data_IF_669790601115
#
_entry.id   IF_669790601115
#
_cell.length_a   1.000
_cell.length_b   1.000
_cell.length_c   1.000
_cell.angle_alpha   90.00
_cell.angle_beta   90.00
_cell.angle_gamma   90.00
#
_symmetry.space_group_name_H-M   'P 1'
#
loop_
_entity.id
_entity.type
_entity.pdbx_description
1 polymer ?
#
# COMPACT_ATOMS: atom_id res chain seq x y z
N UNK A 1 -11.96 11.46 -11.80
CA UNK A 1 -10.18 11.24 -11.04
C UNK A 1 -9.94 11.78 -10.10
N UNK A 2 -9.09 10.94 -8.71
CA UNK A 2 -9.30 11.33 -7.24
C UNK A 2 -8.34 12.07 -6.99
N UNK A 3 -8.82 13.75 -6.70
CA UNK A 3 -7.88 14.42 -5.87
C UNK A 3 -7.05 14.31 -4.80
N UNK A 4 -5.81 14.36 -4.81
CA UNK A 4 -5.32 14.31 -3.79
C UNK A 4 -4.82 15.76 -3.24
N UNK A 5 -5.40 15.83 -1.95
CA UNK A 5 -5.00 17.33 -1.05
C UNK A 5 -3.90 17.43 -0.91
N UNK A 6 -3.25 18.09 -1.45
CA UNK A 6 -1.64 18.59 -0.83
C UNK A 6 -1.21 19.46 0.21
N UNK A 7 -1.61 18.42 1.22
CA UNK A 7 -0.81 19.32 2.85
C UNK A 7 0.67 19.74 2.57
N UNK A 8 0.84 20.17 3.75
CA UNK A 8 2.36 21.17 3.76
C UNK A 8 3.21 19.25 3.77
N UNK A 9 2.92 18.75 4.90
CA UNK A 9 3.30 17.35 4.92
C UNK A 9 3.87 16.28 3.88
N UNK A 10 2.78 16.66 2.70
CA UNK A 10 2.99 15.54 1.54
C UNK A 10 3.41 15.99 0.37
N UNK A 11 3.49 17.45 0.51
CA UNK A 11 4.12 18.21 -0.36
C UNK A 11 6.08 18.57 0.26
N UNK A 12 6.37 18.30 1.27
CA UNK A 12 7.37 18.58 2.13
C UNK A 12 8.00 17.30 1.60
N UNK A 13 7.31 16.14 1.98
CA UNK A 13 7.92 14.66 1.53
C UNK A 13 8.56 14.73 0.39
N UNK A 14 7.25 15.10 -0.37
CA UNK A 14 8.11 15.01 -1.88
C UNK A 14 8.95 15.86 -2.26
N UNK A 15 9.27 16.78 -1.87
CA UNK A 15 10.17 17.93 -2.09
C UNK A 15 11.52 16.90 -1.14
N UNK A 16 11.17 16.40 0.15
CA UNK A 16 12.38 15.88 0.25
C UNK A 16 13.17 14.53 -0.59
N UNK A 17 11.78 14.03 -1.07
CA UNK A 17 12.37 12.84 -1.79
C UNK A 17 13.01 13.11 -3.28
N UNK A 18 12.46 14.06 -3.80
CA UNK A 18 12.79 14.57 -5.00
C UNK A 18 14.62 15.12 -5.04
N UNK A 19 14.88 16.03 -3.70
CA UNK A 19 16.53 16.67 -3.12
C UNK A 19 17.14 15.22 -2.97
N UNK A 20 16.83 13.97 -2.48
CA UNK A 20 17.16 12.94 -2.05
C UNK A 20 17.52 11.92 -3.39
N UNK A 21 17.14 11.81 -4.76
CA UNK A 21 17.30 11.79 -5.95
C UNK A 21 17.72 12.38 -6.51
N UNK A 22 18.22 13.37 -6.59
CA UNK A 22 19.27 14.39 -7.02
C UNK A 22 18.21 15.05 -8.09
N UNK A 23 16.74 15.04 -8.27
CA UNK A 23 16.45 15.67 -9.38
C UNK A 23 15.98 16.94 -9.67
N UNK A 24 15.98 17.72 -10.93
CA UNK A 24 15.69 18.98 -10.32
C UNK A 24 14.08 19.55 -10.76
N UNK A 25 13.66 20.01 -9.91
CA UNK A 25 11.94 21.06 -9.89
C UNK A 25 11.57 21.18 -11.53
N UNK A 26 12.69 21.68 -12.55
CA UNK A 26 12.36 21.72 -13.46
C UNK A 26 11.94 20.79 -14.20
N UNK A 27 12.70 19.31 -14.57
CA UNK A 27 12.83 18.10 -15.13
C UNK A 27 11.79 17.84 -14.79
N UNK A 28 11.16 17.33 -13.59
CA UNK A 28 10.02 16.69 -13.11
C UNK A 28 8.67 17.97 -13.72
N UNK A 29 8.96 19.37 -13.56
CA UNK A 29 7.64 19.99 -14.14
C UNK A 29 7.68 19.42 -15.40
N UNK A 30 8.78 19.16 -16.26
CA UNK A 30 8.89 19.05 -17.85
C UNK A 30 7.94 18.22 -17.82
N UNK A 31 8.60 16.81 -17.22
CA UNK A 31 8.00 15.27 -17.54
C UNK A 31 6.54 15.23 -17.24
N UNK A 32 5.46 16.17 -16.45
CA UNK A 32 4.51 16.28 -16.28
C UNK A 32 3.39 17.35 -17.00
N UNK A 33 4.54 17.72 -18.38
CA UNK A 33 4.20 18.73 -19.08
C UNK A 33 3.56 20.00 -18.07
N UNK A 34 4.06 20.64 -17.48
CA UNK A 34 3.78 21.77 -16.22
C UNK A 34 4.98 22.76 -16.26
N UNK A 35 4.99 24.14 -15.58
CA UNK A 35 5.61 24.43 -15.27
C UNK A 35 6.68 24.55 -13.85
N UNK A 36 8.05 24.86 -13.93
CA UNK A 36 8.81 24.46 -12.55
C UNK A 36 8.03 25.41 -11.69
N UNK A 37 7.22 27.04 -11.99
CA UNK A 37 6.51 27.32 -11.02
C UNK A 37 5.42 26.39 -10.09
N UNK A 38 4.52 25.83 -11.00
CA UNK A 38 3.77 24.80 -10.86
C UNK A 38 4.15 23.96 -9.72
N UNK A 39 5.24 23.04 -10.48
CA UNK A 39 5.75 21.67 -9.29
C UNK A 39 6.43 22.76 -8.03
N UNK A 40 6.90 23.88 -7.68
CA UNK A 40 7.29 24.39 -6.53
C UNK A 40 5.77 25.22 -5.64
N UNK A 41 4.84 25.26 -6.47
CA UNK A 41 3.58 25.50 -5.50
C UNK A 41 3.00 24.64 -5.22
N UNK A 42 3.22 22.91 -5.73
CA UNK A 42 3.14 21.74 -5.15
C UNK A 42 3.64 21.56 -4.07
N UNK A 43 4.83 21.54 -4.00
CA UNK A 43 5.68 21.27 -3.00
C UNK A 43 5.45 22.32 -1.90
N UNK A 44 5.10 23.39 -1.87
CA UNK A 44 4.95 24.16 -1.06
C UNK A 44 3.46 23.70 -0.23
N UNK A 45 2.45 23.20 -1.06
CA UNK A 45 1.09 23.20 -0.76
C UNK A 45 0.12 24.00 -1.07
N UNK A 46 0.73 24.74 -2.21
CA UNK A 46 0.07 26.17 -2.24
C UNK A 46 -0.94 25.95 -3.49
N UNK A 47 -1.07 24.71 -4.40
CA UNK A 47 -1.60 24.08 -5.23
C UNK A 47 -2.41 23.30 -3.91
N UNK A 48 -3.58 23.23 -4.17
CA UNK A 48 -4.85 22.49 -3.45
C UNK A 48 -4.97 21.05 -3.81
N UNK A 49 -4.80 20.76 -4.68
CA UNK A 49 -5.19 19.44 -4.99
C UNK A 49 -4.32 18.77 -6.02
N UNK A 50 -4.31 18.12 -6.65
CA UNK A 50 -3.95 17.28 -7.87
C UNK A 50 -3.91 15.94 -8.07
N UNK A 51 -4.33 15.41 -9.27
CA UNK A 51 -4.72 13.95 -9.58
C UNK A 51 -3.60 13.09 -9.10
N UNK A 52 -4.38 11.59 -8.31
CA UNK A 52 -3.76 10.17 -7.86
C UNK A 52 -2.64 9.56 -9.09
N UNK A 53 -2.84 10.13 -10.24
CA UNK A 53 -2.03 9.24 -11.21
C UNK A 53 -0.81 10.18 -11.91
N UNK A 54 -1.15 12.03 -11.37
CA UNK A 54 -0.26 12.41 -11.89
C UNK A 54 1.07 12.49 -10.52
N UNK A 55 0.67 12.06 -9.11
CA UNK A 55 1.31 11.91 -8.01
C UNK A 55 2.24 10.98 -8.09
N UNK A 56 1.57 10.22 -8.90
CA UNK A 56 2.04 8.44 -9.02
C UNK A 56 3.28 9.07 -10.09
N UNK A 57 3.19 9.21 -11.17
CA UNK A 57 3.75 9.53 -12.26
C UNK A 57 5.12 10.62 -11.91
N UNK A 58 4.79 11.08 -11.30
CA UNK A 58 5.83 12.46 -10.89
C UNK A 58 6.88 11.13 -10.08
N UNK A 59 6.58 10.51 -8.74
CA UNK A 59 6.84 9.87 -7.67
C UNK A 59 7.65 8.50 -8.34
N UNK A 60 6.73 7.96 -9.48
CA UNK A 60 7.96 7.07 -10.50
C UNK A 60 8.88 7.83 -10.96
N UNK A 61 8.84 9.00 -11.70
CA UNK A 61 9.93 9.81 -12.28
C UNK A 61 11.10 9.98 -11.50
N UNK A 62 10.73 10.78 -10.53
CA UNK A 62 11.51 11.21 -9.18
C UNK A 62 12.64 10.07 -8.67
N UNK A 63 12.17 8.69 -8.78
CA UNK A 63 12.65 7.42 -8.44
C UNK A 63 13.21 6.37 -9.16
N UNK A 64 12.85 6.80 -10.47
CA UNK A 64 13.52 5.84 -11.58
C UNK A 64 13.07 4.30 -11.25
N UNK A 65 11.42 3.95 -10.82
CA UNK A 65 10.69 3.17 -10.22
C UNK A 65 9.58 2.87 -10.59
N UNK A 66 8.83 2.09 -11.43
CA UNK A 66 8.08 1.48 -11.77
C UNK A 66 7.11 1.54 -10.15
N UNK A 67 7.64 0.82 -9.05
CA UNK A 67 7.20 0.65 -7.67
C UNK A 67 7.52 1.96 -7.01
N UNK A 68 8.01 3.18 -7.49
CA UNK A 68 8.22 4.10 -6.40
C UNK A 68 7.23 4.98 -5.78
N UNK A 69 6.04 5.15 -6.43
CA UNK A 69 4.68 5.02 -5.94
C UNK A 69 4.52 4.49 -4.32
N UNK A 70 4.00 3.62 -5.01
CA UNK A 70 4.16 2.23 -3.39
C UNK A 70 5.00 2.23 -2.14
N UNK A 71 7.08 2.34 -2.56
CA UNK A 71 7.24 2.72 -1.55
C UNK A 71 7.35 3.62 -1.09
N UNK A 72 7.18 5.35 -1.70
CA UNK A 72 6.34 6.53 -1.16
C UNK A 72 5.32 6.73 -0.18
N UNK A 73 4.33 6.30 -0.78
CA UNK A 73 3.24 6.02 0.44
C UNK A 73 3.49 4.66 1.47
N UNK A 74 4.10 3.61 1.33
CA UNK A 74 3.93 2.93 2.73
C UNK A 74 4.77 3.51 3.35
N UNK A 75 6.20 4.32 3.08
CA UNK A 75 6.81 5.21 4.05
C UNK A 75 6.16 6.18 4.72
N UNK A 76 5.33 6.98 4.09
CA UNK A 76 4.61 8.38 4.49
C UNK A 76 3.90 7.57 5.64
N UNK A 77 2.52 6.37 5.33
CA UNK A 77 1.56 5.52 5.84
C UNK A 77 2.37 5.35 7.38
N UNK A 78 3.54 4.74 7.07
CA UNK A 78 4.02 4.57 8.07
C UNK A 78 4.40 5.61 9.65
N UNK A 79 4.40 6.49 9.47
CA UNK A 79 4.70 7.67 10.44
C UNK A 79 3.56 8.19 10.70
N UNK A 80 2.28 8.06 10.09
CA UNK A 80 0.66 8.90 10.51
C UNK A 80 0.38 7.73 11.88
N UNK A 81 -0.82 8.63 12.26
CA UNK A 81 -1.70 7.99 13.22
C UNK A 81 -2.91 7.42 12.61
N UNK A 82 -3.25 6.45 13.36
CA UNK A 82 -4.45 5.79 12.92
C UNK A 82 -6.07 6.53 12.15
N UNK A 83 -5.80 7.71 12.79
CA UNK A 83 -7.05 8.88 12.43
C UNK A 83 -6.72 9.26 11.33
N UNK A 84 -5.67 9.71 11.11
CA UNK A 84 -5.26 10.08 9.57
C UNK A 84 -5.57 9.34 8.50
N UNK A 85 -4.62 8.22 8.44
CA UNK A 85 -5.11 7.06 8.04
C UNK A 85 -6.46 6.65 6.95
N UNK A 86 -7.40 6.89 8.19
CA UNK A 86 -8.67 6.36 8.41
C UNK A 86 -9.61 7.28 7.75
N UNK A 87 -9.02 8.87 7.52
CA UNK A 87 -9.90 10.26 7.28
C UNK A 87 -9.56 10.58 5.88
N UNK A 88 -7.98 10.28 5.49
CA UNK A 88 -7.59 11.33 4.31
C UNK A 88 -7.53 10.28 2.72
N UNK A 89 -8.82 10.84 1.69
CA UNK A 89 -9.23 9.80 1.14
C UNK A 89 -8.30 9.63 0.00
N UNK A 90 -7.16 9.92 -0.21
CA UNK A 90 -6.20 9.40 -1.01
C UNK A 90 -5.27 7.86 -0.28
N UNK A 91 -5.08 8.56 0.86
CA UNK A 91 -4.51 7.62 1.88
C UNK A 91 -5.72 6.28 1.70
N UNK A 92 -6.60 6.39 1.96
CA UNK A 92 -7.86 5.11 1.87
C UNK A 92 -7.67 4.84 0.34
N UNK A 93 -7.49 5.17 -0.62
CA UNK A 93 -7.79 5.10 -2.28
C UNK A 93 -6.13 4.23 -2.46
N UNK A 94 -5.29 4.54 -1.90
CA UNK A 94 -4.07 3.60 -1.55
C UNK A 94 -4.36 2.52 -1.07
N UNK A 95 -4.58 2.48 0.31
CA UNK A 95 -5.08 1.71 1.30
C UNK A 95 -6.00 0.48 0.90
N UNK A 96 -6.84 0.55 0.36
CA UNK A 96 -7.83 0.13 0.39
C UNK A 96 -8.23 -0.03 -1.14
N UNK A 97 -7.79 0.18 -2.11
CA UNK A 97 -7.98 0.05 -3.35
C UNK A 97 -6.35 -0.96 -4.05
N UNK A 98 -5.64 0.27 -3.82
CA UNK A 98 -3.75 0.34 -4.72
C UNK A 98 -3.16 -1.35 -3.76
N UNK A 99 -3.18 -1.09 -2.95
CA UNK A 99 -1.95 -1.64 -1.99
C UNK A 99 -2.93 -3.32 -1.70
N UNK A 100 -1.96 -3.93 -2.31
CA UNK A 100 -1.99 -5.46 -2.70
C UNK A 100 -1.55 -6.21 -0.92
N UNK A 101 -2.12 -7.12 -0.41
CA UNK A 101 -1.93 -7.60 0.84
C UNK A 101 -2.01 -9.00 0.51
N UNK A 102 -1.03 -9.85 0.94
CA UNK A 102 -1.30 -11.77 1.18
C UNK A 102 -2.36 -11.87 1.82
N UNK A 103 -3.34 -12.91 0.88
CA UNK A 103 -4.44 -13.45 1.50
C UNK A 103 -4.31 -14.55 2.29
N UNK A 104 -4.69 -14.87 3.58
CA UNK A 104 -5.11 -15.73 4.47
C UNK A 104 -5.33 -16.84 4.20
N UNK A 105 -5.52 -18.35 3.51
CA UNK A 105 -6.16 -19.37 3.32
C UNK A 105 -7.41 -19.63 4.05
N UNK A 106 -6.92 -19.52 5.57
CA UNK A 106 -8.66 -19.48 6.58
C UNK A 106 -9.34 -18.57 6.24
N UNK A 107 -8.86 -17.33 5.56
CA UNK A 107 -10.12 -15.80 5.31
C UNK A 107 -10.55 -16.85 4.42
N UNK A 108 -10.27 -17.45 3.39
CA UNK A 108 -10.68 -17.32 1.47
C UNK A 108 -11.76 -19.17 2.54
N UNK A 109 -11.69 -19.82 3.09
CA UNK A 109 -12.36 -21.04 3.85
C UNK A 109 -13.75 -20.16 4.21
N UNK A 110 -13.27 -19.36 5.14
CA UNK A 110 -14.89 -18.52 6.00
C UNK A 110 -15.59 -18.02 5.24
N UNK A 111 -15.00 -17.14 4.18
CA UNK A 111 -15.81 -17.07 2.80
C UNK A 111 -16.51 -18.34 2.55
N UNK A 112 -15.76 -18.86 1.83
CA UNK A 112 -16.36 -20.12 1.20
C UNK A 112 -17.63 -20.96 2.11
N UNK A 113 -17.60 -20.74 3.58
CA UNK A 113 -18.51 -21.38 4.59
C UNK A 113 -19.82 -20.71 3.99
N UNK A 114 -19.56 -19.36 4.21
CA UNK A 114 -20.41 -18.34 4.22
C UNK A 114 -21.27 -18.71 3.32
N UNK A 115 -21.06 -18.78 2.06
CA UNK A 115 -21.66 -18.82 0.47
C UNK A 115 -22.18 -19.91 0.87
N UNK A 116 -21.80 -21.25 1.77
CA UNK A 116 -22.42 -22.46 1.55
C UNK A 116 -23.96 -22.51 1.87
N UNK A 117 -23.48 -21.71 3.32
CA UNK A 117 -24.56 -21.61 4.31
C UNK A 117 -25.53 -21.18 3.58
N UNK A 118 -25.57 -20.15 3.07
CA UNK A 118 -26.38 -18.79 2.41
C UNK A 118 -27.07 -19.29 1.01
N UNK A 119 -26.36 -20.76 0.77
CA UNK A 119 -26.27 -21.41 -0.95
C UNK A 119 -26.37 -20.26 -1.75
N UNK A 120 -25.34 -19.36 -1.85
CA UNK A 120 -25.47 -18.18 -3.13
C UNK A 120 -24.27 -18.64 -3.46
N UNK A 121 -24.62 -18.48 -5.07
CA UNK A 121 -23.57 -18.97 -6.09
C UNK A 121 -22.56 -17.75 -6.20
N UNK A 122 -21.52 -18.38 -7.01
CA UNK A 122 -20.23 -16.88 -6.87
C UNK A 122 -20.99 -16.10 -7.98
N UNK A 123 -21.66 -16.73 -8.77
CA UNK A 123 -22.43 -15.70 -9.76
C UNK A 123 -22.93 -14.53 -9.51
N UNK A 124 -24.09 -14.46 -8.83
CA UNK A 124 -25.23 -14.49 -8.22
C UNK A 124 -24.11 -13.34 -7.07
N UNK A 125 -23.49 -13.82 -5.87
CA UNK A 125 -22.76 -12.98 -4.97
C UNK A 125 -21.60 -11.82 -6.25
N UNK A 126 -21.23 -11.86 -6.71
CA UNK A 126 -20.54 -11.15 -7.85
C UNK A 126 -21.29 -9.88 -8.33
N UNK A 127 -22.28 -10.52 -8.72
CA UNK A 127 -23.79 -9.82 -9.85
C UNK A 127 -24.31 -8.60 -8.93
N UNK A 128 -24.74 -9.22 -7.12
CA UNK A 128 -25.06 -8.41 -6.56
C UNK A 128 -24.61 -7.63 -5.77
N UNK A 129 -23.13 -7.66 -5.35
CA UNK A 129 -21.99 -7.00 -4.87
C UNK A 129 -21.74 -5.47 -6.39
N UNK A 130 -22.12 -6.40 -7.35
CA UNK A 130 -21.92 -5.09 -8.28
C UNK A 130 -22.85 -4.17 -8.66
N UNK A 131 -24.20 -4.75 -8.07
CA UNK A 131 -25.47 -3.57 -7.92
C UNK A 131 -25.33 -2.21 -7.73
N UNK A 132 -24.34 -2.15 -6.74
CA UNK A 132 -24.17 -1.27 -5.79
C UNK A 132 -25.60 -0.40 -5.28
N UNK A 133 -26.35 -1.17 -4.99
CA UNK A 133 -27.72 -1.13 -4.37
C UNK A 133 -27.75 -0.10 -3.04
N UNK A 134 -26.80 0.64 -2.45
CA UNK A 134 -26.54 0.99 -0.93
C UNK A 134 -26.44 2.78 -1.62
N UNK A 135 -26.17 3.02 -2.90
CA UNK A 135 -26.19 4.12 -3.48
C UNK A 135 -27.07 4.30 -4.59
N UNK A 136 -28.27 4.91 -4.15
CA UNK A 136 -29.39 5.36 -5.18
C UNK A 136 -29.19 6.63 -5.93
N UNK A 137 -29.88 6.87 -6.72
CA UNK A 137 -29.86 7.89 -7.91
C UNK A 137 -30.09 9.32 -6.84
N UNK A 138 -30.67 9.18 -5.71
CA UNK A 138 -31.41 10.22 -4.97
C UNK A 138 -30.04 10.72 -4.13
N UNK A 139 -29.23 9.64 -4.09
CA UNK A 139 -28.06 10.11 -3.09
C UNK A 139 -26.90 11.12 -4.15
N UNK A 140 -26.90 10.36 -5.17
CA UNK A 140 -25.94 11.20 -6.55
C UNK A 140 -26.55 12.32 -6.68
N UNK A 141 -28.01 12.46 -6.98
CA UNK A 141 -28.24 13.91 -7.14
C UNK A 141 -28.25 14.80 -5.95
N UNK A 142 -28.42 14.48 -4.35
CA UNK A 142 -28.22 15.41 -3.37
C UNK A 142 -26.75 15.81 -3.48
N UNK A 143 -25.53 15.13 -3.68
CA UNK A 143 -24.48 15.03 -3.26
C UNK A 143 -23.58 16.09 -4.89
N UNK A 144 -24.38 16.49 -5.50
CA UNK A 144 -23.96 17.10 -6.91
C UNK A 144 -23.11 16.21 -8.10
N UNK A 145 -23.49 14.50 -7.69
CA UNK A 145 -22.40 13.83 -8.67
C UNK A 145 -23.48 12.99 -9.87
N UNK A 146 -23.16 12.45 -11.01
CA UNK A 146 -23.66 11.39 -12.27
C UNK A 146 -23.04 10.42 -11.81
N UNK A 147 -23.48 9.47 -11.71
CA UNK A 147 -23.61 7.69 -11.32
C UNK A 147 -21.90 7.45 -12.76
N UNK A 148 -22.20 7.49 -14.44
CA UNK A 148 -21.58 7.78 -14.99
C UNK A 148 -20.33 8.33 -15.01
N UNK A 149 -20.14 9.94 -14.44
CA UNK A 149 -18.82 10.42 -14.05
C UNK A 149 -17.77 9.75 -13.23
N UNK A 150 -18.39 8.83 -12.05
CA UNK A 150 -17.67 7.88 -10.97
C UNK A 150 -16.64 6.62 -11.81
N UNK A 151 -15.52 6.63 -11.65
CA UNK A 151 -14.99 5.62 -11.68
C UNK A 151 -15.17 4.51 -10.56
N UNK A 152 -15.50 3.10 -11.11
CA UNK A 152 -15.27 2.13 -9.72
C UNK A 152 -13.85 1.96 -9.43
N UNK A 153 -14.32 1.05 -8.30
CA UNK A 153 -13.14 0.54 -7.20
C UNK A 153 -12.80 1.95 -6.79
N UNK A 154 -13.15 3.31 -6.26
CA UNK A 154 -12.84 4.59 -6.13
C UNK A 154 -13.32 5.09 -5.02
N UNK A 155 -12.81 5.31 -3.95
CA UNK A 155 -13.23 6.48 -2.78
C UNK A 155 -13.04 7.85 -3.42
N UNK A 156 -14.69 8.53 -3.19
CA UNK A 156 -14.98 10.07 -3.81
C UNK A 156 -15.59 10.71 -2.55
N UNK A 157 -15.19 11.95 -2.34
CA UNK A 157 -15.61 12.85 -0.79
C UNK A 157 -17.28 12.76 -0.86
N UNK A 158 -17.77 12.97 -0.28
CA UNK A 158 -19.23 13.84 -0.60
C UNK A 158 -19.22 14.49 1.25
N UNK A 159 -20.00 15.26 1.63
CA UNK A 159 -20.14 16.17 2.45
C UNK A 159 -21.64 16.15 3.31
N UNK A 160 -21.89 15.22 4.51
CA UNK A 160 -22.82 15.30 5.42
C UNK A 160 -23.41 16.58 6.34
N UNK A 161 -24.22 16.81 6.28
CA UNK A 161 -25.00 17.42 7.11
C UNK A 161 -25.38 17.04 8.40
N UNK A 162 -24.79 17.09 9.79
CA UNK A 162 -25.37 16.67 10.78
C UNK A 162 -25.55 17.78 11.80
N UNK A 163 -26.92 18.08 11.80
CA UNK A 163 -27.33 19.38 13.00
C UNK A 163 -26.66 20.54 11.89
N UNK A 164 -25.76 21.50 12.67
CA UNK A 164 -25.35 22.76 11.82
C UNK A 164 -23.62 22.21 11.61
N UNK A 165 -23.39 21.20 11.90
CA UNK A 165 -21.68 20.45 11.44
C UNK A 165 -21.85 20.22 10.01
N UNK A 166 -21.21 20.34 9.12
CA UNK A 166 -20.50 19.79 7.58
C UNK A 166 -19.11 19.21 7.95
N UNK A 167 -19.64 17.90 7.68
CA UNK A 167 -18.86 16.61 7.95
C UNK A 167 -18.38 15.91 6.21
N UNK A 168 -16.71 16.05 6.54
CA UNK A 168 -16.32 15.35 5.30
C UNK A 168 -16.83 13.90 4.93
N UNK A 169 -16.83 13.00 4.43
CA UNK A 169 -17.13 11.50 4.27
C UNK A 169 -16.89 10.70 3.10
N UNK A 170 -16.99 9.54 3.07
CA UNK A 170 -16.41 8.86 1.35
C UNK A 170 -17.58 8.27 1.02
N UNK A 171 -17.51 8.28 -0.51
CA UNK A 171 -18.17 7.12 -0.87
C UNK A 171 -17.64 6.04 -2.06
N UNK A 172 -17.97 5.10 -2.47
CA UNK A 172 -17.23 3.83 -3.62
C UNK A 172 -18.43 3.35 -4.33
N UNK A 173 -18.23 3.38 -5.75
CA UNK A 173 -19.04 2.30 -6.31
C UNK A 173 -18.11 0.94 -6.67
N UNK A 174 -18.18 -0.22 -5.99
CA UNK A 174 -17.61 -1.37 -6.29
C UNK A 174 -18.20 -1.94 -7.82
N UNK A 175 -16.80 -2.60 -8.62
CA UNK A 175 -17.41 -3.73 -9.35
C UNK A 175 -15.73 -4.91 -9.67
N UNK A 176 -16.58 -5.96 -9.36
CA UNK A 176 -15.42 -6.94 -8.56
C UNK A 176 -15.91 -7.80 -10.06
N UNK A 177 -15.06 -7.84 -11.33
CA UNK A 177 -14.70 -8.86 -12.46
C UNK A 177 -15.12 -10.59 -12.21
N UNK A 178 -15.86 -11.38 -12.60
CA UNK A 178 -15.91 -12.78 -11.75
C UNK A 178 -14.62 -13.78 -11.93
N UNK A 179 -14.05 -13.17 -13.32
CA UNK A 179 -12.79 -14.23 -13.59
C UNK A 179 -12.15 -13.16 -11.96
N UNK A 180 -11.58 -12.07 -11.66
CA UNK A 180 -10.72 -11.75 -10.15
C UNK A 180 -10.78 -12.71 -8.98
N UNK A 181 -12.55 -12.36 -9.04
CA UNK A 181 -13.76 -13.60 -7.37
C UNK A 181 -12.84 -14.89 -8.03
N UNK A 182 -13.26 -15.24 -9.13
CA UNK A 182 -12.53 -16.87 -9.03
C UNK A 182 -11.14 -16.96 -9.17
N UNK A 183 -10.50 -16.24 -9.62
CA UNK A 183 -8.81 -16.51 -9.20
C UNK A 183 -8.70 -16.60 -7.48
N UNK A 184 -9.49 -15.58 -7.22
CA UNK A 184 -9.00 -15.18 -5.72
C UNK A 184 -10.16 -16.64 -4.54
N UNK A 185 -11.38 -16.78 -5.02
CA UNK A 185 -11.95 -17.81 -3.94
C UNK A 185 -11.09 -19.20 -4.50
N UNK A 186 -10.35 -19.31 -6.25
CA UNK A 186 -9.52 -20.54 -6.19
C UNK A 186 -8.18 -20.81 -5.89
N UNK A 187 -7.73 -19.60 -4.81
CA UNK A 187 -6.54 -19.31 -4.55
C UNK A 187 -5.15 -19.25 -5.50
N UNK A 188 -5.82 -18.74 -6.97
CA UNK A 188 -4.55 -19.19 -8.18
C UNK A 188 -4.03 -17.49 -7.62
N UNK A 189 -4.56 -16.59 -7.31
CA UNK A 189 -4.01 -15.26 -6.52
C UNK A 189 -3.61 -14.86 -5.26
N UNK A 190 -2.62 -15.33 -4.58
CA UNK A 190 -2.15 -15.25 -3.27
C UNK A 190 -2.47 -13.71 -2.23
N UNK A 191 -2.74 -13.12 -3.60
CA UNK A 191 -2.65 -11.05 -3.24
C UNK A 191 -4.03 -10.76 -3.15
N UNK A 192 -4.61 -9.47 -2.44
CA UNK A 192 -5.67 -8.92 -3.20
C UNK A 192 -6.03 -7.65 -2.44
N UNK A 193 -6.91 -6.92 -2.56
CA UNK A 193 -6.62 -5.20 -1.94
C UNK A 193 -7.84 -5.61 -0.36
N UNK A 194 -7.74 -5.04 0.01
CA UNK A 194 -9.08 -4.89 1.32
C UNK A 194 -10.16 -4.35 1.27
N UNK A 195 -10.24 -3.80 0.21
CA UNK A 195 -11.66 -3.38 -0.28
C UNK A 195 -12.64 -4.65 -1.01
N UNK A 196 -11.61 -5.42 -1.44
CA UNK A 196 -12.12 -6.27 -2.30
C UNK A 196 -13.01 -7.57 -1.46
N UNK A 197 -12.17 -8.06 -0.68
CA UNK A 197 -12.50 -9.02 0.45
C UNK A 197 -13.28 -8.40 1.70
N UNK A 198 -13.53 -6.91 2.32
CA UNK A 198 -14.03 -6.08 2.98
C UNK A 198 -15.53 -6.32 2.19
N UNK A 199 -16.17 -5.75 1.23
CA UNK A 199 -17.15 -5.68 -0.10
C UNK A 199 -17.43 -6.99 -0.37
N UNK A 200 -16.63 -8.33 -0.11
CA UNK A 200 -17.42 -9.70 -0.27
C UNK A 200 -18.04 -9.73 0.69
N UNK A 201 -17.32 -9.78 2.11
CA UNK A 201 -17.97 -10.00 3.93
C UNK A 201 -19.06 -9.42 3.97
N UNK A 202 -18.94 -7.73 3.66
CA UNK A 202 -20.30 -7.06 4.23
C UNK A 202 -21.55 -7.75 3.36
N UNK A 203 -21.37 -8.06 2.00
CA UNK A 203 -22.44 -8.44 1.40
C UNK A 203 -23.02 -10.07 1.18
N UNK A 204 -22.16 -10.71 1.83
CA UNK A 204 -22.51 -11.70 2.10
C UNK A 204 -23.19 -11.75 3.71
N UNK A 205 -22.61 -10.75 4.50
CA UNK A 205 -23.71 -10.74 5.87
C UNK A 205 -24.62 -9.72 5.62
N UNK A 206 -24.76 -8.86 4.21
CA UNK A 206 -26.23 -7.94 3.94
C UNK A 206 -27.06 -9.28 3.71
N UNK A 207 -27.00 -10.34 2.60
CA UNK A 207 -27.79 -11.29 2.12
C UNK A 207 -28.07 -11.79 3.08
N UNK A 208 -27.29 -12.67 3.94
CA UNK A 208 -27.88 -13.19 5.53
C UNK A 208 -28.96 -12.54 5.64
N UNK A 209 -28.75 -11.31 6.38
CA UNK A 209 -29.85 -10.33 7.20
C UNK A 209 -31.14 -10.22 5.94
N UNK A 210 -30.75 -9.90 4.88
CA UNK A 210 -32.11 -9.97 3.97
C UNK A 210 -32.95 -11.40 4.16
N UNK A 211 -32.18 -12.84 4.17
CA UNK A 211 -32.92 -13.80 4.25
C UNK A 211 -33.67 -14.05 5.23
N UNK A 212 -33.21 -13.52 6.92
CA UNK A 212 -33.92 -13.52 7.98
C UNK A 212 -35.28 -12.90 8.36
N UNK A 213 -33.97 -11.28 7.67
CA UNK A 213 -35.33 -10.20 8.59
C UNK A 213 -36.51 -9.27 7.81
N UNK A 214 -36.04 -9.25 6.26
CA UNK A 214 -36.94 -8.93 5.45
C UNK A 214 -37.21 -7.07 5.93
N UNK A 215 -36.13 -6.44 6.34
CA UNK A 215 -36.66 -5.62 7.05
C UNK A 215 -34.73 -4.53 7.13
N UNK A 216 -35.22 -2.88 6.92
CA UNK A 216 -34.02 -2.10 6.90
C UNK A 216 -32.75 -3.07 7.84
N UNK A 217 -31.55 -3.02 7.47
CA UNK A 217 -30.20 -3.73 8.37
C UNK A 217 -29.51 -2.04 8.79
N UNK A 218 -29.43 -2.69 9.76
CA UNK A 218 -27.92 -1.51 10.29
C UNK A 218 -26.67 -1.65 9.62
N UNK A 219 -26.35 -0.86 8.70
CA UNK A 219 -25.37 -0.30 7.95
C UNK A 219 -24.29 -0.50 8.41
N UNK A 220 -23.85 0.18 9.92
CA UNK A 220 -22.69 -0.06 10.73
C UNK A 220 -22.30 -0.70 11.56
N UNK A 221 -23.30 -1.63 11.76
CA UNK A 221 -23.41 -3.09 12.56
C UNK A 221 -22.53 -3.96 11.72
N UNK A 222 -23.29 -4.28 10.33
CA UNK A 222 -22.49 -4.61 9.18
C UNK A 222 -21.08 -4.36 8.80
N UNK A 223 -21.01 -3.11 8.60
CA UNK A 223 -19.31 -2.79 8.12
C UNK A 223 -18.25 -2.95 9.29
N UNK A 224 -18.79 -3.42 10.57
CA UNK A 224 -18.17 -3.29 11.86
C UNK A 224 -17.84 -4.88 11.75
N UNK A 225 -18.86 -5.54 11.86
CA UNK A 225 -18.74 -7.15 11.58
C UNK A 225 -17.99 -7.72 10.42
N UNK A 226 -17.77 -7.30 8.98
CA UNK A 226 -16.97 -7.60 8.51
C UNK A 226 -15.79 -7.19 8.33
N UNK A 227 -15.57 -6.06 8.97
CA UNK A 227 -14.27 -5.43 9.68
C UNK A 227 -13.50 -6.70 10.90
N UNK A 228 -14.21 -7.02 11.41
CA UNK A 228 -14.26 -8.07 12.86
C UNK A 228 -13.31 -9.16 11.93
N UNK A 229 -14.43 -9.90 11.23
CA UNK A 229 -13.74 -11.09 10.14
C UNK A 229 -12.64 -10.92 9.89
N UNK A 230 -12.19 -9.72 8.92
CA UNK A 230 -11.18 -9.39 8.65
C UNK A 230 -10.05 -9.47 9.69
N UNK A 231 -10.19 -8.57 10.47
CA UNK A 231 -9.13 -8.58 11.48
C UNK A 231 -8.60 -9.79 12.10
N UNK A 232 -10.02 -10.86 12.77
CA UNK A 232 -9.61 -12.59 12.83
C UNK A 232 -8.66 -13.52 12.15
N UNK A 233 -8.65 -13.15 11.28
CA UNK A 233 -7.67 -13.19 10.28
C UNK A 233 -6.75 -12.89 9.59
N UNK A 234 -6.57 -11.18 10.45
CA UNK A 234 -5.55 -10.98 10.42
C UNK A 234 -5.13 -10.25 9.02
N UNK A 235 -6.43 -9.31 8.34
CA UNK A 235 -6.00 -9.27 6.84
C UNK A 235 -6.51 -7.02 7.24
N UNK A 236 -4.98 -6.52 7.53
CA UNK A 236 -5.80 -5.25 7.97
C UNK A 236 -5.55 -4.07 7.30
N UNK A 237 -6.29 -3.51 7.30
CA UNK A 237 -5.98 -1.97 6.50
C UNK A 237 -4.77 -1.57 7.58
N UNK A 238 -3.88 -0.50 6.92
CA UNK A 238 -3.15 0.74 7.69
C UNK A 238 -3.51 1.03 8.71
N UNK A 239 -4.98 1.28 8.68
CA UNK A 239 -5.74 2.27 9.63
C UNK A 239 -5.83 1.35 10.91
N UNK A 240 -6.33 -0.11 10.17
CA UNK A 240 -6.51 -1.09 11.37
C UNK A 240 -5.63 -1.64 11.86
N UNK A 241 -4.44 -1.71 11.34
CA UNK A 241 -2.83 -2.00 11.72
C UNK A 241 -2.10 -0.88 12.61
N UNK A 242 -2.65 0.13 12.77
CA UNK A 242 -2.18 1.39 13.38
C UNK A 242 -2.77 1.41 14.32
N UNK A 243 -3.98 1.27 14.38
CA UNK A 243 -5.11 1.18 15.41
C UNK A 243 -4.70 0.61 16.59
N UNK A 244 -4.40 -1.05 16.12
CA UNK A 244 -4.14 -1.70 16.93
C UNK A 244 -2.77 -2.04 17.32
N UNK A 245 -1.90 -1.56 16.29
CA UNK A 245 -0.83 -1.17 17.08
C UNK A 245 -0.68 0.04 18.17
N UNK A 246 -1.36 1.16 18.14
CA UNK A 246 -1.72 2.13 19.57
C UNK A 246 -2.36 1.73 20.43
N UNK A 247 -2.70 0.55 19.96
CA UNK A 247 -3.58 0.00 21.67
C UNK A 247 -2.67 -1.15 22.31
N UNK A 248 -1.75 -1.76 21.47
CA UNK A 248 -0.95 -2.69 21.90
C UNK A 248 -0.18 -2.01 23.51
N UNK A 249 -0.05 -2.74 24.49
CA UNK A 249 0.64 -2.37 25.62
C UNK A 249 1.77 -3.08 25.72
N UNK A 250 2.40 -3.99 25.18
CA UNK A 250 3.14 -5.57 25.50
C UNK A 250 3.50 -6.09 24.10
N UNK A 251 4.81 -5.88 24.27
CA UNK A 251 5.42 -6.55 22.87
C UNK A 251 4.62 -8.21 22.19
N UNK A 252 4.21 -8.96 23.82
CA UNK A 252 3.46 -10.30 23.42
C UNK A 252 2.48 -10.02 22.94
N UNK A 253 1.52 -8.55 23.41
CA UNK A 253 -0.12 -8.00 22.32
C UNK A 253 0.34 -7.62 21.38
N UNK A 254 1.08 -7.01 20.90
CA UNK A 254 1.44 -6.70 19.79
C UNK A 254 2.12 -7.92 18.91
N UNK A 255 2.87 -8.87 18.91
CA UNK A 255 3.19 -10.28 18.17
C UNK A 255 1.96 -11.12 17.90
N UNK A 256 1.11 -10.73 19.20
CA UNK A 256 -0.23 -11.52 18.58
C UNK A 256 -1.31 -11.09 17.66
N UNK A 257 -1.24 -9.76 17.32
CA UNK A 257 -1.66 -8.91 16.20
C UNK A 257 -1.31 -9.52 14.82
N UNK A 258 -0.04 -10.11 14.90
CA UNK A 258 0.62 -10.01 13.12
C UNK A 258 0.41 -11.18 12.64
N UNK A 259 0.06 -10.95 11.73
CA UNK A 259 0.01 -12.06 10.43
C UNK A 259 1.22 -13.22 10.15
N UNK A 260 0.45 -14.43 10.18
CA UNK A 260 1.85 -15.75 10.21
C UNK A 260 2.79 -14.85 8.55
N UNK A 261 2.50 -14.23 7.81
CA UNK A 261 3.04 -13.20 6.87
C UNK A 261 4.57 -12.26 7.62
N UNK A 262 3.51 -11.42 8.35
CA UNK A 262 4.46 -10.52 9.59
C UNK A 262 4.98 -11.24 10.22
N UNK A 263 4.80 -12.39 11.11
CA UNK A 263 5.80 -12.78 11.51
C UNK A 263 6.77 -13.70 11.28
N UNK A 264 6.54 -14.25 9.84
CA UNK A 264 7.44 -14.85 8.65
C UNK A 264 8.50 -13.67 8.89
N UNK A 265 8.15 -12.72 8.39
CA UNK A 265 9.39 -11.72 7.89
C UNK A 265 9.47 -11.03 9.54
N UNK A 266 9.37 -11.17 10.67
CA UNK A 266 10.05 -10.58 11.55
C UNK A 266 11.05 -11.90 12.16
N UNK A 267 10.74 -12.99 11.73
CA UNK A 267 11.97 -14.25 12.17
C UNK A 267 13.10 -13.76 11.10
N UNK A 268 12.64 -13.57 9.80
CA UNK A 268 13.97 -13.51 9.16
C UNK A 268 14.96 -12.35 8.94
N UNK A 269 13.93 -11.01 9.54
CA UNK A 269 14.98 -9.78 10.19
C UNK A 269 15.68 -9.84 11.42
N UNK A 270 15.17 -10.77 12.39
CA UNK A 270 15.51 -11.16 13.67
C UNK A 270 17.12 -12.47 13.40
N UNK A 271 17.01 -13.00 12.32
CA UNK A 271 18.15 -13.49 11.59
C UNK A 271 19.03 -12.67 11.17
N UNK A 272 18.71 -11.75 10.51
CA UNK A 272 19.87 -10.75 10.17
C UNK A 272 19.90 -9.65 11.26
N UNK A 273 19.72 -9.48 11.84
CA UNK A 273 20.06 -9.01 12.98
C UNK A 273 20.94 -9.44 13.97
N UNK A 274 20.65 -10.71 14.53
CA UNK A 274 21.62 -11.71 15.27
C UNK A 274 22.92 -12.16 14.44
N UNK A 275 23.03 -12.01 13.34
CA UNK A 275 24.31 -12.19 12.31
C UNK A 275 25.22 -10.92 12.51
N UNK A 276 24.55 -9.85 12.19
CA UNK A 276 24.98 -8.46 12.66
C UNK A 276 25.42 -8.21 13.85
N UNK A 277 24.94 -8.75 15.05
CA UNK A 277 25.34 -8.64 16.41
C UNK A 277 26.73 -9.69 16.63
N UNK A 278 26.60 -10.47 16.35
CA UNK A 278 27.96 -11.79 16.41
C UNK A 278 28.76 -10.86 15.82
N UNK A 279 28.91 -10.33 14.56
CA UNK A 279 29.93 -9.46 13.80
C UNK A 279 30.69 -8.33 14.52
N UNK A 280 29.53 -7.86 15.35
CA UNK A 280 29.83 -6.38 15.97
C UNK A 280 30.34 -6.70 17.52
N UNK A 281 30.06 -7.86 17.93
CA UNK A 281 30.74 -8.39 18.91
C UNK A 281 32.08 -9.02 19.04
N UNK A 282 32.61 -9.22 17.60
CA UNK A 282 33.94 -9.80 16.85
C UNK A 282 34.66 -8.62 16.59
N UNK A 283 33.95 -7.23 16.13
CA UNK A 283 34.59 -6.19 15.52
C UNK A 283 33.67 -5.42 14.84
N UNK A 284 33.03 -4.58 16.00
CA UNK A 284 32.49 -3.14 15.90
C UNK A 284 32.87 -2.51 15.13
N UNK A 285 34.21 -2.00 15.04
CA UNK A 285 34.87 -0.98 14.06
C UNK A 285 34.55 -1.06 12.37
N UNK A 286 35.01 -2.64 12.24
CA UNK A 286 34.62 -3.23 10.65
C UNK A 286 33.73 -3.13 10.22
N UNK A 287 32.42 -3.55 11.48
CA UNK A 287 31.09 -4.08 10.93
C UNK A 287 30.54 -2.65 10.55
N UNK A 288 30.84 -1.75 11.57
CA UNK A 288 29.77 -0.27 11.47
C UNK A 288 30.15 0.48 10.09
N UNK A 289 31.56 0.33 9.78
CA UNK A 289 32.29 0.44 8.34
C UNK A 289 30.91 0.07 7.04
N UNK A 290 30.58 -1.44 7.21
CA UNK A 290 29.90 -2.11 6.70
C UNK A 290 28.51 -1.53 6.74
N UNK A 291 27.96 -1.54 8.54
CA UNK A 291 26.73 -1.14 7.82
C UNK A 291 26.23 -0.05 7.83
N UNK A 292 27.22 0.82 7.70
CA UNK A 292 26.79 2.47 7.43
C UNK A 292 26.73 2.40 5.66
N UNK A 293 27.24 1.79 4.46
CA UNK A 293 27.38 1.35 3.64
C UNK A 293 25.93 0.89 3.05
N UNK A 294 25.56 -0.56 3.94
CA UNK A 294 24.10 -0.93 3.98
C UNK A 294 23.02 0.15 3.72
N UNK A 295 22.95 0.44 5.16
CA UNK A 295 22.04 1.78 5.34
C UNK A 295 22.17 2.93 4.09
N UNK A 296 23.27 3.72 4.03
CA UNK A 296 23.39 4.23 2.74
C UNK A 296 22.36 3.56 1.44
N UNK A 297 22.64 2.20 1.23
CA UNK A 297 22.14 1.50 -0.26
C UNK A 297 20.81 1.38 0.08
N UNK A 298 20.21 1.16 1.24
CA UNK A 298 18.84 0.95 1.16
C UNK A 298 18.09 2.00 1.51
N UNK A 299 18.76 3.05 2.07
CA UNK A 299 18.56 4.79 1.73
C UNK A 299 18.31 4.90 0.68
N UNK A 300 19.16 4.79 -0.69
CA UNK A 300 19.07 5.14 -1.93
C UNK A 300 18.30 4.53 -2.50
N UNK A 301 18.02 3.47 -2.55
CA UNK A 301 17.41 2.29 -3.70
C UNK A 301 17.00 0.84 -2.74
N UNK A 302 16.07 1.09 -1.79
CA UNK A 302 15.77 -0.39 -0.72
C UNK A 302 15.35 -1.04 -1.88
N UNK A 303 14.25 -1.73 -2.64
CA UNK A 303 13.95 -2.62 -3.62
C UNK A 303 15.65 -2.80 -4.11
N UNK A 304 16.15 -2.41 -5.00
CA UNK A 304 17.39 -2.73 -5.58
C UNK A 304 18.27 -3.18 -4.64
N UNK A 305 18.46 -2.94 -3.22
CA UNK A 305 19.32 -3.03 -2.10
C UNK A 305 19.00 -4.45 -1.44
N UNK A 306 17.41 -4.29 -1.29
CA UNK A 306 17.02 -5.47 -0.88
C UNK A 306 17.18 -7.03 -1.78
N UNK A 307 17.08 -6.70 -3.25
CA UNK A 307 17.55 -7.53 -4.48
C UNK A 307 19.10 -7.95 -3.89
N UNK A 308 20.00 -6.97 -4.20
CA UNK A 308 21.44 -7.25 -4.12
C UNK A 308 21.81 -8.04 -2.97
N UNK A 309 21.44 -7.75 -1.95
CA UNK A 309 21.98 -8.35 -0.04
C UNK A 309 20.76 -9.98 -0.65
N UNK A 310 19.92 -10.40 -1.39
CA UNK A 310 19.29 -11.58 -1.65
C UNK A 310 20.09 -12.32 -2.70
N UNK A 311 21.00 -11.97 -3.21
CA UNK A 311 21.90 -12.87 -3.68
C UNK A 311 22.59 -14.01 -2.92
N UNK A 312 22.11 -15.32 -3.81
CA UNK A 312 22.24 -16.35 -2.81
C UNK A 312 24.32 -16.71 -3.07
N UNK A 313 24.95 -16.22 -1.62
CA UNK A 313 26.06 -16.49 -1.68
C UNK A 313 26.67 -17.35 -1.46
N UNK A 314 25.33 -18.91 -0.76
CA UNK A 314 25.60 -20.08 0.36
C UNK A 314 26.52 -20.80 -0.73
N UNK A 315 26.05 -20.55 -1.75
CA UNK A 315 26.76 -21.65 -3.05
C UNK A 315 28.34 -21.59 -2.85
N UNK A 316 28.91 -20.19 -2.81
CA UNK A 316 30.21 -20.07 -2.75
C UNK A 316 30.79 -20.25 -1.26
N UNK A 317 29.96 -20.61 0.39
CA UNK A 317 30.42 -21.25 1.45
C UNK A 317 31.79 -21.35 1.82
N UNK A 318 32.06 -22.57 0.62
CA UNK A 318 33.32 -23.27 0.72
C UNK A 318 34.45 -22.33 0.00
N UNK A 319 34.26 -21.83 -0.52
CA UNK A 319 35.58 -20.80 -1.18
C UNK A 319 36.85 -20.39 -0.58
N UNK A 320 37.64 -20.35 -0.50
CA UNK A 320 38.92 -19.93 0.11
C UNK A 320 38.42 -18.16 0.19
N UNK A 321 38.83 -17.50 1.25
CA UNK A 321 39.13 -15.95 1.74
C UNK A 321 39.22 -15.60 0.51
N UNK A 322 40.90 -15.93 -0.65
CA UNK A 322 41.45 -15.23 -1.35
C UNK A 322 39.82 -15.34 -2.51
N UNK A 323 39.62 -16.49 -2.82
CA UNK A 323 38.17 -16.23 -3.85
C UNK A 323 37.31 -15.66 -3.98
N UNK A 324 37.02 -15.75 -2.24
CA UNK A 324 35.55 -14.99 -2.07
C UNK A 324 36.03 -13.14 -2.37
N UNK A 325 37.36 -12.53 -1.80
CA UNK A 325 37.72 -11.73 -2.05
C UNK A 325 37.65 -10.77 -3.41
N UNK A 326 38.39 -11.86 -4.45
CA UNK A 326 38.01 -11.92 -5.86
C UNK A 326 36.93 -11.13 -6.30
N UNK A 327 35.76 -12.36 -6.07
CA UNK A 327 34.67 -12.10 -6.01
C UNK A 327 33.70 -10.99 -5.67
N UNK A 328 34.41 -10.10 -4.21
CA UNK A 328 33.79 -8.87 -4.13
C UNK A 328 34.75 -7.65 -4.75
N UNK A 329 35.37 -7.87 -4.81
CA UNK A 329 36.44 -6.64 -6.07
C UNK A 329 35.75 -6.92 -7.55
N UNK A 330 35.48 -7.93 -8.44
CA UNK A 330 35.13 -7.76 -9.63
C UNK A 330 33.86 -7.20 -9.34
N UNK A 331 32.46 -7.46 -8.17
CA UNK A 331 31.26 -6.74 -8.01
C UNK A 331 31.67 -5.09 -8.10
N UNK A 332 32.56 -4.84 -7.56
CA UNK A 332 33.02 -3.55 -7.09
C UNK A 332 33.51 -2.77 -8.69
N UNK A 333 34.17 -3.34 -9.41
CA UNK A 333 34.58 -3.15 -10.69
C UNK A 333 33.90 -3.01 -11.74
N UNK A 334 32.45 -4.21 -11.41
CA UNK A 334 31.48 -3.52 -12.30
C UNK A 334 30.51 -2.11 -11.41
N UNK A 335 30.75 -2.70 -10.84
CA UNK A 335 29.52 -1.01 -10.43
C UNK A 335 30.00 -0.02 -10.33
N UNK A 336 31.66 0.16 -10.69
CA UNK A 336 32.34 1.01 -11.21
C UNK A 336 32.29 1.25 -12.54
N UNK A 337 32.23 0.24 -13.62
CA UNK A 337 32.34 0.08 -14.87
C UNK A 337 30.67 0.82 -15.08
N UNK A 338 29.73 0.22 -14.78
CA UNK A 338 28.22 0.35 -14.74
C UNK A 338 28.03 2.30 -14.48
N UNK A 339 28.44 2.73 -13.54
CA UNK A 339 28.95 4.24 -13.32
C UNK A 339 29.24 5.39 -14.41
N UNK A 340 30.83 4.47 -15.28
CA UNK A 340 31.28 5.41 -15.97
C UNK A 340 30.50 4.86 -17.15
N UNK A 341 29.60 4.30 -17.44
CA UNK A 341 28.81 4.28 -18.65
C UNK A 341 27.97 4.86 -19.09
N UNK A 342 28.23 6.19 -19.96
CA UNK A 342 27.35 7.32 -20.03
C UNK A 342 25.79 7.07 -20.39
N UNK A 343 25.48 5.53 -21.29
CA UNK A 343 24.03 5.28 -21.47
C UNK A 343 23.38 4.73 -21.01
N UNK A 344 23.73 4.64 -18.75
CA UNK A 344 23.17 4.78 -18.07
C UNK A 344 23.05 5.78 -17.31
N UNK A 345 23.25 7.18 -17.74
CA UNK A 345 22.75 8.17 -17.29
C UNK A 345 21.24 8.26 -17.90
N UNK A 346 20.32 8.90 -16.88
CA UNK A 346 19.04 9.05 -17.17
C UNK A 346 18.75 9.61 -19.11
N UNK A 347 18.59 9.24 -19.82
CA UNK A 347 18.12 9.60 -21.12
C UNK A 347 17.43 10.42 -21.27
N UNK A 348 17.28 12.15 -20.98
CA UNK A 348 16.39 12.86 -21.04
C UNK A 348 16.86 12.84 -22.70
N UNK A 349 15.35 12.91 -23.24
CA UNK A 349 15.04 13.17 -24.45
C UNK A 349 14.76 14.77 -24.43
N UNK A 350 15.47 15.11 -25.15
CA UNK A 350 15.50 16.14 -25.54
C UNK A 350 14.14 16.69 -26.70
#
# INVERSE_FOLDING_TARGET
MPKVVMTKELGLKLKELRLKYNVKSKDVAEYIGKTAAYYSKLEKANIQTIEESSLEKIVNFITDSETGYEDFMEKISSELSSEKLSTDLWLMNFDNVGRKLPVPESLIEEIKEMMSDLNISNKDLVDYINTNEDLDESFFSEHGYSRESIDYNKWYPYRIKIGDEVKSSAFILVNIKYKNFMNLINQIDDTSNWLTLYTILYHLLKYRFKLINNVDYDKESLKKEANNILNKHKFYSLADKANLSEQAKTQEEYTSLLSEFDKANLQYINKILSAISFLSDYDVKYTNELLKVIANNLDANPSFALRFMATDIATISDFSTKAKQHYLNQVKELTKAIKEDESNQIEIFD
#
